data_IF_609541294790
#
_entry.id   IF_609541294790
#
_cell.length_a   1.000
_cell.length_b   1.000
_cell.length_c   1.000
_cell.angle_alpha   90.00
_cell.angle_beta   90.00
_cell.angle_gamma   90.00
#
_symmetry.space_group_name_H-M   'P 1'
#
loop_
_entity.id
_entity.type
_entity.pdbx_description
1 polymer ?
#
# COMPACT_ATOMS: atom_id res chain seq x y z
N UNK A 1 -7.64 17.21 2.26
CA UNK A 1 -7.95 15.61 2.81
C UNK A 1 -6.71 15.09 1.86
N UNK A 2 -5.73 15.22 1.31
CA UNK A 2 -4.55 14.14 0.53
C UNK A 2 -4.05 14.39 1.98
N UNK A 3 -3.81 15.07 3.27
CA UNK A 3 -2.76 14.96 4.05
C UNK A 3 -3.54 13.99 5.18
N UNK A 4 -4.65 13.19 5.20
CA UNK A 4 -5.33 12.14 5.56
C UNK A 4 -5.86 10.72 5.09
N UNK A 5 -6.15 10.90 3.78
CA UNK A 5 -5.86 10.09 2.78
C UNK A 5 -4.55 9.71 2.99
N UNK A 6 -4.07 8.12 3.49
CA UNK A 6 -3.09 7.33 3.47
C UNK A 6 -2.31 7.67 2.36
N UNK A 7 -0.93 7.82 2.30
CA UNK A 7 -0.13 8.01 1.50
C UNK A 7 -0.22 6.66 0.47
N UNK A 8 0.34 5.80 1.38
CA UNK A 8 0.30 4.54 1.31
C UNK A 8 -0.52 3.49 -0.06
N UNK A 9 -1.47 4.19 0.40
CA UNK A 9 -2.54 3.44 -1.02
C UNK A 9 -1.91 4.19 -2.44
N UNK A 10 -1.98 5.53 -2.45
CA UNK A 10 -1.50 5.66 -3.60
C UNK A 10 -0.05 5.26 -4.24
N UNK A 11 0.80 5.33 -3.19
CA UNK A 11 2.01 4.86 -3.63
C UNK A 11 2.23 3.41 -4.09
N UNK A 12 1.31 2.49 -3.64
CA UNK A 12 0.86 1.14 -4.07
C UNK A 12 0.21 1.32 -5.64
N UNK A 13 -0.37 1.89 -5.50
CA UNK A 13 -1.21 2.07 -6.89
C UNK A 13 -0.27 2.58 -7.76
N UNK A 14 0.72 3.40 -7.36
CA UNK A 14 1.86 4.06 -8.00
C UNK A 14 3.04 2.94 -8.72
N UNK A 15 3.03 2.88 -7.30
CA UNK A 15 4.14 1.17 -8.21
C UNK A 15 3.44 0.38 -8.79
N UNK A 16 2.17 0.00 -8.84
CA UNK A 16 1.07 -1.04 -9.50
C UNK A 16 1.24 -0.75 -11.20
N UNK A 17 1.14 0.75 -11.26
CA UNK A 17 1.60 1.16 -12.75
C UNK A 17 2.68 0.96 -12.96
N UNK A 18 4.05 1.02 -12.27
CA UNK A 18 5.40 0.56 -12.85
C UNK A 18 6.26 1.81 -12.75
N UNK A 19 5.37 2.83 -11.88
CA UNK A 19 6.24 4.16 -11.50
C UNK A 19 6.73 3.86 -10.37
N UNK A 20 8.34 3.83 -10.60
CA UNK A 20 9.11 3.50 -9.12
C UNK A 20 9.98 4.86 -8.44
N UNK A 21 9.66 5.58 -9.89
CA UNK A 21 10.62 7.08 -9.60
C UNK A 21 9.32 7.71 -8.92
N UNK A 22 9.20 8.13 -7.60
CA UNK A 22 8.00 8.66 -7.27
C UNK A 22 8.65 10.05 -7.20
N UNK A 23 10.00 10.10 -6.86
CA UNK A 23 10.96 11.49 -6.49
C UNK A 23 10.53 12.71 -7.77
N UNK A 24 10.68 12.05 -9.04
CA UNK A 24 10.52 12.93 -9.78
C UNK A 24 8.93 12.57 -10.51
N UNK A 25 8.42 11.87 -9.97
CA UNK A 25 6.92 12.25 -9.91
C UNK A 25 5.65 13.23 -9.94
N UNK A 26 5.50 13.52 -11.08
CA UNK A 26 4.69 15.15 -11.15
C UNK A 26 3.87 15.17 -10.23
N UNK A 27 3.43 15.40 -8.82
CA UNK A 27 2.52 15.73 -7.98
C UNK A 27 1.94 16.91 -7.87
N UNK A 28 0.66 16.85 -8.29
CA UNK A 28 0.30 18.05 -8.28
C UNK A 28 0.36 19.08 -7.03
N UNK A 29 0.43 18.26 -5.65
CA UNK A 29 0.65 18.72 -4.38
C UNK A 29 2.11 17.76 -3.74
N UNK A 30 2.95 17.88 -4.07
CA UNK A 30 4.10 16.78 -3.76
C UNK A 30 4.37 16.60 -2.13
N UNK A 31 3.77 15.21 -1.75
CA UNK A 31 4.17 15.13 -0.09
C UNK A 31 5.24 15.60 0.26
N UNK A 32 5.76 15.66 2.00
CA UNK A 32 6.76 15.68 2.51
C UNK A 32 7.54 14.58 2.16
N UNK A 33 9.05 14.58 1.75
CA UNK A 33 9.95 13.40 1.76
C UNK A 33 9.63 12.31 2.73
N UNK A 34 9.15 13.23 4.32
CA UNK A 34 9.27 12.04 5.23
C UNK A 34 7.50 11.34 5.10
N UNK A 35 6.78 12.35 5.04
CA UNK A 35 5.60 11.35 4.59
C UNK A 35 5.96 10.23 3.71
N UNK A 36 6.24 10.29 2.55
CA UNK A 36 6.44 9.39 1.33
C UNK A 36 7.44 8.09 1.97
N UNK A 37 8.91 8.53 2.64
CA UNK A 37 9.34 7.42 3.71
C UNK A 37 8.61 6.72 4.67
N UNK A 38 7.57 7.54 5.30
CA UNK A 38 6.97 6.32 6.19
C UNK A 38 5.85 5.78 5.46
N UNK A 39 5.49 6.20 4.45
CA UNK A 39 4.51 5.01 3.42
C UNK A 39 5.32 4.07 2.69
N UNK A 40 6.46 4.35 2.29
CA UNK A 40 7.36 3.11 1.64
C UNK A 40 7.28 1.55 2.83
N UNK A 41 7.87 2.79 4.01
CA UNK A 41 8.09 1.81 5.17
C UNK A 41 6.95 1.35 5.68
N UNK A 42 5.62 1.44 5.80
CA UNK A 42 4.56 0.95 6.34
C UNK A 42 4.23 -0.09 5.04
N UNK A 43 4.13 0.33 3.89
CA UNK A 43 4.11 -0.78 2.77
C UNK A 43 5.26 -1.69 2.75
N UNK A 44 6.78 -1.91 3.42
CA UNK A 44 7.65 -3.00 3.31
C UNK A 44 7.11 -3.75 4.49
N UNK A 45 6.96 -3.11 6.00
CA UNK A 45 6.76 -3.81 7.06
C UNK A 45 5.09 -4.77 6.70
N UNK A 46 4.07 -4.46 5.90
CA UNK A 46 3.36 -4.86 5.57
C UNK A 46 3.39 -5.81 4.76
N UNK A 47 4.36 -6.37 4.10
CA UNK A 47 5.46 -7.19 2.99
C UNK A 47 4.61 -6.70 1.90
N UNK A 48 4.19 -5.83 1.48
CA UNK A 48 3.58 -5.53 0.22
C UNK A 48 4.79 -4.77 -0.72
N UNK A 49 6.06 -4.13 -0.49
CA UNK A 49 7.28 -3.94 -1.00
C UNK A 49 8.31 -4.66 -0.53
N UNK A 50 9.37 -5.60 -1.26
CA UNK A 50 10.41 -5.92 -1.21
C UNK A 50 11.07 -4.71 -0.92
N UNK A 51 12.44 -5.74 0.04
CA UNK A 51 13.64 -4.66 0.49
C UNK A 51 14.07 -3.38 -0.64
N UNK A 52 14.49 -4.14 -1.74
CA UNK A 52 14.52 -2.96 -3.49
C UNK A 52 13.73 -2.06 -3.44
N UNK A 53 12.27 -2.08 -2.82
CA UNK A 53 11.19 -1.29 -3.31
C UNK A 53 9.96 -1.98 -4.29
N UNK A 54 10.32 -3.29 -4.82
CA UNK A 54 9.63 -3.68 -5.59
C UNK A 54 8.57 -4.37 -4.88
N UNK A 55 7.29 -4.15 -6.15
CA UNK A 55 5.79 -5.22 -5.50
C UNK A 55 5.84 -5.91 -5.22
N UNK A 56 5.50 -6.58 -4.31
CA UNK A 56 5.92 -8.36 -3.99
C UNK A 56 4.44 -8.90 -4.66
N UNK A 57 4.08 -10.09 -4.31
CA UNK A 57 3.21 -10.71 -5.08
C UNK A 57 1.55 -10.49 -3.80
N UNK A 58 2.30 -10.18 -2.56
CA UNK A 58 1.24 -9.76 -1.56
C UNK A 58 0.76 -8.29 -2.25
N UNK A 59 1.75 -7.67 -2.02
CA UNK A 59 1.63 -5.86 -2.66
C UNK A 59 0.92 -6.21 -3.82
N UNK A 60 0.83 -6.80 -4.77
CA UNK A 60 0.33 -6.42 -6.36
C UNK A 60 -1.46 -7.12 -6.07
N UNK A 61 -1.63 -7.91 -4.75
CA UNK A 61 -3.16 -8.82 -4.55
C UNK A 61 -3.72 -7.60 -3.88
N UNK A 62 -2.97 -6.62 -2.80
CA UNK A 62 -3.59 -5.80 -2.09
C UNK A 62 -3.84 -4.55 -2.78
N UNK A 63 -3.39 -4.21 -4.02
CA UNK A 63 -3.58 -3.27 -4.47
C UNK A 63 -4.82 -3.46 -5.31
N UNK A 64 -5.38 -4.68 -5.67
CA UNK A 64 -6.62 -4.79 -6.94
C UNK A 64 -7.84 -4.80 -5.29
N UNK A 65 -7.49 -4.06 -4.03
CA UNK A 65 -8.52 -3.64 -3.16
C UNK A 65 -8.64 -2.22 -3.06
N UNK A 66 -9.69 -1.76 -3.26
CA UNK A 66 -9.77 0.11 -3.16
C UNK A 66 -9.99 0.58 -1.44
N UNK A 67 -8.91 -0.20 -0.55
CA UNK A 67 -9.00 -0.22 0.60
C UNK A 67 -7.75 0.40 0.92
N UNK A 68 -7.64 0.57 2.32
CA UNK A 68 -6.27 0.62 2.89
C UNK A 68 -5.14 -0.50 2.58
N UNK A 69 -3.88 -0.45 2.28
CA UNK A 69 -3.04 -1.81 1.88
C UNK A 69 -2.71 -2.18 3.21
N UNK A 70 -2.95 -2.04 4.81
CA UNK A 70 -3.17 -2.84 6.08
C UNK A 70 -4.71 -3.60 6.15
N UNK A 71 -5.72 -2.94 5.53
CA UNK A 71 -7.07 -3.85 5.63
C UNK A 71 -7.03 -4.37 4.16
N UNK A 72 -6.13 -4.54 3.26
CA UNK A 72 -5.77 -5.60 2.30
C UNK A 72 -5.24 -6.42 2.79
N UNK A 73 -3.84 -6.47 2.92
CA UNK A 73 -3.03 -7.58 3.51
C UNK A 73 -4.19 -8.08 4.98
N UNK A 74 -4.78 -7.51 6.02
CA UNK A 74 -5.56 -8.16 7.09
C UNK A 74 -6.27 -9.30 6.30
N UNK A 75 -7.14 -8.94 5.57
CA UNK A 75 -8.49 -9.33 4.66
C UNK A 75 -7.76 -11.06 3.99
N UNK A 76 -6.70 -10.12 2.96
CA UNK A 76 -5.41 -11.64 2.17
C UNK A 76 -5.17 -12.85 3.42
N UNK A 77 -4.41 -11.93 4.70
CA UNK A 77 -4.16 -12.92 5.53
C UNK A 77 -5.24 -13.84 6.61
N UNK A 78 -6.28 -13.03 6.55
CA UNK A 78 -7.88 -14.15 7.18
C UNK A 78 -7.83 -14.86 5.94
N UNK A 79 -8.05 -14.69 4.88
CA UNK A 79 -8.19 -16.00 3.63
C UNK A 79 -7.27 -17.34 4.00
N UNK A 80 -5.83 -17.07 4.43
CA UNK A 80 -4.99 -18.19 4.61
C UNK A 80 -5.68 -18.88 6.12
N UNK A 81 -5.74 -18.11 7.02
CA UNK A 81 -6.52 -18.28 8.26
C UNK A 81 -7.66 -19.21 8.59
N UNK A 82 -8.57 -19.04 7.00
CA UNK A 82 -9.84 -19.26 7.49
C UNK A 82 -11.28 -18.24 8.01
N UNK A 83 -10.43 -17.47 8.66
CA UNK A 83 -11.38 -16.43 9.24
C UNK A 83 -12.06 -15.52 8.64
N UNK A 84 -12.14 -15.70 7.14
CA UNK A 84 -12.44 -14.43 6.45
C UNK A 84 -13.66 -14.04 6.49
N UNK A 85 -14.75 -14.58 7.13
CA UNK A 85 -16.49 -14.16 7.51
C UNK A 85 -16.51 -13.33 8.84
N UNK A 86 -15.41 -13.58 9.86
CA UNK A 86 -15.31 -12.33 10.86
C UNK A 86 -14.72 -11.15 11.05
N UNK A 87 -13.84 -10.84 9.55
CA UNK A 87 -13.09 -10.10 9.52
C UNK A 87 -13.98 -9.38 8.22
N UNK A 88 -15.01 -9.97 7.24
CA UNK A 88 -15.95 -9.31 6.48
C UNK A 88 -17.02 -8.28 7.03
N UNK A 89 -16.96 -8.45 8.02
CA UNK A 89 -18.14 -8.27 9.42
C UNK A 89 -17.71 -7.04 9.84
N UNK A 90 -16.77 -6.64 10.29
CA UNK A 90 -15.88 -5.69 10.82
C UNK A 90 -17.02 -4.23 10.35
#
# INVERSE_FOLDING_TARGET
EILRSNLSSTVLELKKLGIDDLVHFDFMDPPAPETMMRALEELNYLACLDDEGNLTALGRLASQFPLDPMLAVMLIGAFEFKCSQEILTI
#
